data_IF_586678503556
#
_entry.id   IF_586678503556
#
_cell.length_a   1.000
_cell.length_b   1.000
_cell.length_c   1.000
_cell.angle_alpha   90.00
_cell.angle_beta   90.00
_cell.angle_gamma   90.00
#
_symmetry.space_group_name_H-M   'P 1'
#
loop_
_entity.id
_entity.type
_entity.pdbx_description
1 polymer ?
#
# COMPACT_ATOMS: atom_id res chain seq x y z
N UNK A 1 -0.47 10.46 10.53
CA UNK A 1 -1.25 10.79 9.13
C UNK A 1 -2.63 10.33 8.96
N UNK A 2 -3.04 10.73 8.07
CA UNK A 2 -4.97 11.10 7.90
C UNK A 2 -4.63 9.86 7.12
N UNK A 3 -5.60 9.08 7.43
CA UNK A 3 -6.15 7.77 6.75
C UNK A 3 -6.66 8.18 5.63
N UNK A 4 -6.59 9.39 4.57
CA UNK A 4 -7.00 9.69 3.59
C UNK A 4 -5.84 9.26 2.73
N UNK A 5 -4.60 9.77 3.15
CA UNK A 5 -3.31 9.64 2.72
C UNK A 5 -2.90 7.88 2.87
N UNK A 6 -3.34 7.23 3.03
CA UNK A 6 -3.22 5.65 3.10
C UNK A 6 -4.40 5.28 1.78
N UNK A 7 -5.22 6.09 1.62
CA UNK A 7 -6.11 5.63 0.52
C UNK A 7 -5.31 5.82 -0.79
N UNK A 8 -5.05 7.10 -0.78
CA UNK A 8 -4.24 7.61 -1.97
C UNK A 8 -3.36 6.68 -2.44
N UNK A 9 -2.34 6.20 -1.66
CA UNK A 9 -1.28 5.58 -2.03
C UNK A 9 -1.64 4.00 -2.50
N UNK A 10 -0.86 3.40 -3.51
CA UNK A 10 -1.31 2.62 -4.31
C UNK A 10 -0.12 1.44 -3.46
N UNK A 11 -0.36 0.83 -3.00
CA UNK A 11 0.38 -0.01 -2.17
C UNK A 11 0.49 -1.21 -3.46
N UNK A 12 -0.21 -1.94 -4.16
CA UNK A 12 0.16 -2.89 -4.85
C UNK A 12 0.87 -2.21 -6.00
N UNK A 13 1.38 -1.14 -6.46
CA UNK A 13 2.66 -0.54 -7.08
C UNK A 13 3.45 -0.53 -6.66
N UNK A 14 3.49 -0.11 -5.19
CA UNK A 14 4.76 0.38 -4.11
C UNK A 14 5.31 -1.37 -4.27
N UNK A 15 4.71 -1.96 -4.08
CA UNK A 15 5.60 -3.22 -3.83
C UNK A 15 6.02 -4.03 -5.59
N UNK A 16 5.14 -3.66 -6.36
CA UNK A 16 4.97 -3.70 -7.64
C UNK A 16 4.15 -5.27 -8.41
N UNK A 17 3.09 -5.11 -7.57
CA UNK A 17 2.54 -6.94 -7.60
C UNK A 17 1.09 -5.92 -8.35
N UNK A 18 0.04 -7.01 -8.64
CA UNK A 18 -1.24 -7.07 -9.01
C UNK A 18 -2.20 -6.70 -7.94
N UNK A 19 -3.26 -6.50 -8.23
CA UNK A 19 -4.27 -5.91 -7.11
C UNK A 19 -4.84 -7.86 -6.68
N UNK A 20 -4.43 -8.36 -8.17
CA UNK A 20 -5.20 -9.90 -7.58
C UNK A 20 -3.94 -10.93 -6.98
N UNK A 21 -2.70 -10.25 -6.62
CA UNK A 21 -1.48 -11.24 -6.13
C UNK A 21 -1.82 -11.53 -4.79
N UNK A 22 -1.87 -12.54 -4.56
CA UNK A 22 -2.01 -13.37 -3.43
C UNK A 22 -1.13 -12.91 -2.51
N UNK A 23 -1.79 -13.68 -1.12
CA UNK A 23 -0.37 -13.53 -0.04
C UNK A 23 1.04 -13.89 -0.04
N UNK A 24 1.39 -14.97 -0.80
CA UNK A 24 2.22 -15.74 -0.36
C UNK A 24 3.14 -15.02 -1.59
N UNK A 25 2.51 -14.12 -2.52
CA UNK A 25 3.50 -13.46 -3.34
C UNK A 25 3.88 -11.52 -3.06
N UNK A 26 2.80 -11.62 -2.10
CA UNK A 26 3.11 -10.43 -1.49
C UNK A 26 4.62 -10.86 -0.73
N UNK A 27 4.55 -11.41 0.02
CA UNK A 27 5.36 -11.67 0.59
C UNK A 27 6.57 -12.47 0.63
N UNK A 28 6.65 -12.72 -0.99
CA UNK A 28 8.24 -12.59 -1.31
C UNK A 28 8.31 -11.73 -2.18
N UNK A 29 7.89 -10.72 -2.77
CA UNK A 29 8.39 -9.76 -3.22
C UNK A 29 8.80 -8.96 -2.23
N UNK A 30 7.81 -8.39 -1.23
CA UNK A 30 8.28 -7.50 0.25
C UNK A 30 9.80 -8.09 0.31
N UNK A 31 9.95 -9.52 0.83
CA UNK A 31 11.19 -10.43 1.18
C UNK A 31 12.46 -9.67 0.08
N UNK A 32 11.85 -9.73 -1.04
CA UNK A 32 13.02 -9.10 -2.06
C UNK A 32 13.37 -8.23 -1.94
N UNK A 33 12.24 -7.11 -1.95
CA UNK A 33 13.27 -5.81 -1.49
C UNK A 33 13.33 -4.94 -0.60
N UNK A 34 12.80 -6.16 0.67
CA UNK A 34 13.81 -5.68 2.31
C UNK A 34 15.11 -6.16 1.79
N UNK A 35 15.50 -7.17 1.37
CA UNK A 35 17.02 -6.92 1.21
C UNK A 35 17.75 -6.39 -0.05
N UNK A 36 16.77 -5.75 -1.16
CA UNK A 36 17.62 -4.39 -1.57
C UNK A 36 17.73 -3.48 -0.88
N UNK A 37 16.53 -2.93 -0.31
CA UNK A 37 16.47 -1.70 0.22
C UNK A 37 16.97 -1.47 1.67
N UNK A 38 17.63 -2.49 2.27
CA UNK A 38 17.97 -2.71 3.14
C UNK A 38 18.71 -1.68 3.68
N UNK A 39 19.64 -1.32 4.60
CA UNK A 39 20.32 -0.06 5.50
C UNK A 39 21.54 -0.24 4.99
N UNK A 40 22.14 -1.61 4.88
CA UNK A 40 23.77 -1.92 4.42
C UNK A 40 23.80 -1.54 3.39
N UNK A 41 23.15 -1.92 2.24
CA UNK A 41 22.97 -2.11 0.99
C UNK A 41 23.00 -0.65 0.58
N UNK A 42 21.86 0.44 1.04
CA UNK A 42 22.13 1.90 0.18
C UNK A 42 22.26 2.47 1.42
N UNK A 43 23.10 2.07 2.24
CA UNK A 43 24.20 3.36 3.01
C UNK A 43 24.04 4.53 3.31
N UNK A 44 23.05 4.96 3.41
CA UNK A 44 22.39 6.24 3.69
C UNK A 44 21.81 6.72 2.87
N UNK A 45 21.27 6.19 1.49
CA UNK A 45 20.50 6.78 0.36
C UNK A 45 19.53 7.32 0.95
N UNK A 46 18.93 8.45 1.16
CA UNK A 46 17.77 8.92 1.55
C UNK A 46 16.54 8.45 1.02
N UNK A 47 16.76 8.59 -0.72
CA UNK A 47 15.39 8.67 -1.37
C UNK A 47 15.36 6.44 -1.30
N UNK A 48 16.15 5.95 -1.04
CA UNK A 48 15.91 4.49 -0.78
C UNK A 48 15.87 4.28 0.67
N UNK A 49 15.66 4.90 1.64
CA UNK A 49 15.02 4.85 2.89
C UNK A 49 13.75 5.08 2.77
N UNK A 50 13.79 5.96 2.13
CA UNK A 50 12.13 6.47 2.06
C UNK A 50 11.16 5.28 1.03
N UNK A 51 11.59 5.03 0.28
CA UNK A 51 11.31 3.93 -0.71
C UNK A 51 11.08 2.35 0.65
N UNK A 52 11.79 2.60 1.03
CA UNK A 52 11.80 1.48 2.12
C UNK A 52 10.89 1.75 3.13
N UNK A 53 10.80 2.40 3.93
CA UNK A 53 9.58 2.60 4.64
C UNK A 53 8.17 2.56 3.96
N UNK A 54 7.72 3.30 2.89
CA UNK A 54 6.37 2.88 1.90
C UNK A 54 6.50 1.43 1.55
N UNK A 55 7.29 0.70 1.10
CA UNK A 55 7.57 -0.69 1.09
C UNK A 55 6.98 -1.40 2.18
N UNK A 56 7.72 -1.13 3.40
CA UNK A 56 7.02 -1.69 4.54
C UNK A 56 5.35 -1.09 4.89
N UNK A 57 5.10 -0.03 4.50
CA UNK A 57 4.07 0.34 5.31
C UNK A 57 2.63 -0.94 4.46
N UNK A 58 3.61 -0.75 2.82
CA UNK A 58 2.70 -1.66 2.23
C UNK A 58 2.46 -2.64 2.37
N UNK A 59 3.38 -3.42 2.70
CA UNK A 59 3.37 -4.61 3.10
C UNK A 59 2.53 -5.01 4.64
N UNK A 60 2.82 -3.96 5.11
CA UNK A 60 1.97 -4.17 6.59
C UNK A 60 0.31 -4.09 6.49
N UNK A 61 -0.26 -3.44 5.27
CA UNK A 61 -1.76 -3.53 4.65
C UNK A 61 -1.63 -4.95 4.07
N UNK A 62 -1.39 -4.76 3.27
CA UNK A 62 -1.60 -5.91 2.25
C UNK A 62 -0.93 -7.07 2.70
N UNK A 63 -0.46 -7.88 3.86
CA UNK A 63 -0.04 -8.46 4.29
C UNK A 63 -1.18 -9.71 5.56
N UNK A 64 -2.43 -8.15 6.03
CA UNK A 64 -3.04 -8.81 7.20
C UNK A 64 -4.64 -8.90 6.33
N UNK A 65 -5.51 -9.83 6.18
CA UNK A 65 -6.30 -9.94 5.21
C UNK A 65 -7.13 -8.74 5.71
N UNK A 66 -7.32 -8.65 6.69
CA UNK A 66 -8.80 -8.14 7.23
C UNK A 66 -7.98 -6.28 6.71
N UNK A 67 -6.82 -6.02 7.00
CA UNK A 67 -6.63 -4.89 6.76
C UNK A 67 -6.11 -4.87 4.92
N UNK A 68 -6.31 -5.36 4.49
CA UNK A 68 -6.29 -5.46 2.97
C UNK A 68 -7.20 -5.57 2.45
N UNK A 69 -8.29 -6.36 3.06
CA UNK A 69 -9.65 -5.79 2.61
C UNK A 69 -10.40 -4.65 2.67
N UNK A 70 -9.87 -4.16 3.76
CA UNK A 70 -10.24 -2.95 4.13
C UNK A 70 -9.95 -1.27 3.26
N UNK A 71 -8.34 -2.01 2.88
CA UNK A 71 -7.80 -1.20 2.10
C UNK A 71 -8.09 -1.05 1.25
N UNK A 72 -8.79 -2.23 -0.03
CA UNK A 72 -8.84 -2.33 -1.24
C UNK A 72 -10.68 -1.56 -1.43
N UNK A 73 -11.66 -2.08 -0.35
CA UNK A 73 -12.56 -1.46 -0.23
C UNK A 73 -12.70 0.10 -0.41
N UNK A 74 -11.75 0.84 0.67
CA UNK A 74 -11.48 2.32 0.63
C UNK A 74 -11.19 2.41 -0.76
N UNK A 75 -9.87 1.76 -1.04
CA UNK A 75 -9.79 2.64 -2.35
C UNK A 75 -10.96 2.54 -3.62
N UNK A 76 -11.36 1.25 -3.61
CA UNK A 76 -12.50 1.28 -4.72
C UNK A 76 -13.26 2.94 -4.46
N UNK A 77 -14.00 3.04 -2.83
CA UNK A 77 -14.96 4.45 -2.59
C UNK A 77 -14.11 5.09 -3.12
N UNK A 78 -12.77 5.35 -2.73
CA UNK A 78 -11.55 6.76 -2.92
C UNK A 78 -11.68 6.94 -4.45
N UNK A 79 -11.94 6.23 -5.16
CA UNK A 79 -11.71 6.01 -6.63
C UNK A 79 -12.78 6.49 -7.30
N UNK A 80 -13.73 5.77 -6.92
CA UNK A 80 -15.31 6.15 -7.48
C UNK A 80 -15.65 7.03 -6.86
N UNK A 81 -14.90 8.30 -6.04
CA UNK A 81 -15.44 9.93 -5.99
C UNK A 81 -15.91 9.70 -4.61
N UNK A 82 -16.27 8.28 -4.01
CA UNK A 82 -18.06 8.22 -2.81
C UNK A 82 -17.22 9.00 -1.98
N UNK A 83 -15.99 9.73 -1.47
CA UNK A 83 -15.33 10.43 -0.59
C UNK A 83 -15.61 11.86 -0.96
N UNK A 84 -15.07 12.25 -2.43
CA UNK A 84 -15.31 13.35 -2.57
C UNK A 84 -16.39 14.14 -3.02
N UNK A 85 -17.23 13.29 -3.15
CA UNK A 85 -18.48 13.73 -3.75
C UNK A 85 -19.35 13.91 -2.52
N UNK A 86 -19.04 14.28 -1.25
CA UNK A 86 -19.07 14.81 -0.20
C UNK A 86 -21.13 13.68 0.04
N UNK A 87 -20.69 13.08 -0.18
CA UNK A 87 -21.83 12.22 -0.06
C UNK A 87 -23.11 12.48 -0.83
N UNK A 88 -22.52 12.57 -2.05
CA UNK A 88 -23.23 12.41 -2.85
C UNK A 88 -24.23 11.35 -2.34
N UNK A 89 -24.34 11.11 -1.56
CA UNK A 89 -24.99 10.27 -1.26
C UNK A 89 -25.77 9.36 -1.51
N UNK A 90 -25.68 9.19 -1.74
CA UNK A 90 -25.91 8.25 -1.63
C UNK A 90 -26.59 7.65 -1.38
N UNK A 91 -26.58 7.49 -0.97
CA UNK A 91 -26.84 6.89 -0.54
C UNK A 91 -27.02 6.19 -0.33
N UNK A 92 -27.15 5.84 0.17
CA UNK A 92 -27.57 4.72 0.26
C UNK A 92 -28.66 4.64 0.83
#
# INVERSE_FOLDING_TARGET
>A
MAAKDLYEKDFYAILGVEKSADAATIKKTYRSLARELHPDKTKGDKKLEDKFKEVSEAYEILSDEKKRAEYDQAREMFQSGAFRSGGGGQQF
#
